data_IF_541374671362
#
_entry.id   IF_541374671362
#
_cell.length_a   1.000
_cell.length_b   1.000
_cell.length_c   1.000
_cell.angle_alpha   90.00
_cell.angle_beta   90.00
_cell.angle_gamma   90.00
#
_symmetry.space_group_name_H-M   'P 1'
#
loop_
_entity.id
_entity.type
_entity.pdbx_description
1 polymer ?
#
# COMPACT_ATOMS: atom_id res chain seq x y z
N UNK A 1 17.93 2.15 3.45
CA UNK A 1 18.05 1.71 4.71
C UNK A 1 16.70 1.06 5.42
N UNK A 2 16.89 -0.71 5.58
CA UNK A 2 15.74 -1.11 6.01
C UNK A 2 15.17 -0.42 7.20
N UNK A 3 14.09 -0.19 7.71
CA UNK A 3 13.02 0.44 8.99
C UNK A 3 12.47 -0.48 9.30
N UNK A 4 11.63 -0.75 10.39
CA UNK A 4 10.34 -1.49 10.90
C UNK A 4 9.34 -1.21 10.67
N UNK A 5 8.85 -1.71 9.92
CA UNK A 5 7.24 -1.51 9.88
C UNK A 5 6.57 -1.27 10.58
N UNK A 6 5.92 -0.23 11.06
CA UNK A 6 5.21 0.20 12.27
C UNK A 6 3.50 -0.55 11.85
N UNK A 7 3.28 -1.92 12.44
CA UNK A 7 1.98 -2.27 12.38
C UNK A 7 1.34 -2.19 13.77
N UNK A 8 -0.05 -2.49 13.72
CA UNK A 8 -0.58 -2.62 15.26
C UNK A 8 -0.37 -3.83 15.89
N UNK A 9 -0.10 -3.95 17.14
CA UNK A 9 0.18 -4.74 18.21
C UNK A 9 0.06 -6.22 17.92
N UNK A 10 1.04 -6.86 17.89
CA UNK A 10 0.55 -9.04 17.42
C UNK A 10 0.61 -8.82 16.49
N UNK A 11 0.32 -8.06 15.32
CA UNK A 11 0.28 -7.90 13.54
C UNK A 11 1.85 -9.10 13.35
N UNK A 12 3.30 -9.05 13.69
CA UNK A 12 4.19 -9.26 13.65
C UNK A 12 3.94 -10.96 13.63
N UNK A 13 3.36 -11.52 14.86
CA UNK A 13 2.99 -13.23 15.51
C UNK A 13 2.04 -13.73 14.37
N UNK A 14 1.20 -12.46 13.90
CA UNK A 14 0.54 -13.75 12.15
C UNK A 14 1.15 -13.62 11.26
N UNK A 15 2.06 -12.38 11.01
CA UNK A 15 2.91 -12.65 10.00
C UNK A 15 4.19 -13.89 10.04
N UNK A 16 4.54 -14.22 11.22
CA UNK A 16 5.83 -15.23 11.93
C UNK A 16 7.14 -14.54 11.60
N UNK A 17 6.88 -13.37 11.26
CA UNK A 17 8.43 -12.45 11.10
C UNK A 17 8.42 -10.98 11.35
N UNK A 18 9.65 -10.24 11.83
CA UNK A 18 9.31 -8.70 12.50
C UNK A 18 10.07 -8.39 10.83
N UNK A 19 8.62 -7.15 10.20
CA UNK A 19 9.28 -7.01 8.95
C UNK A 19 9.90 -5.52 8.89
N UNK A 20 11.18 -5.73 8.22
CA UNK A 20 11.56 -4.39 7.68
C UNK A 20 11.36 -3.63 6.18
N UNK A 21 11.22 -2.58 6.02
CA UNK A 21 10.91 -1.98 4.69
C UNK A 21 11.77 -1.17 4.71
N UNK A 22 12.49 -0.55 3.15
CA UNK A 22 12.71 0.89 2.68
C UNK A 22 12.24 1.19 2.09
N UNK A 23 10.85 0.74 1.77
CA UNK A 23 9.55 1.64 0.86
C UNK A 23 9.76 3.19 1.64
N UNK A 24 9.39 3.97 0.41
CA UNK A 24 9.30 5.57 0.12
C UNK A 24 8.17 5.82 -0.61
N UNK A 25 6.64 6.70 -0.31
CA UNK A 25 5.85 7.36 -1.34
C UNK A 25 6.37 7.78 -2.18
N UNK A 26 6.41 7.30 -3.38
CA UNK A 26 6.31 8.39 -4.77
C UNK A 26 5.24 9.14 -4.79
N UNK A 27 3.97 8.43 -4.83
CA UNK A 27 2.65 9.37 -5.16
C UNK A 27 1.64 9.06 -4.31
N UNK A 28 0.66 9.49 -4.65
CA UNK A 28 -0.52 9.13 -3.75
C UNK A 28 -0.92 7.43 -4.33
N UNK A 29 -1.45 6.89 -3.46
CA UNK A 29 -1.61 5.36 -3.81
C UNK A 29 -1.46 4.48 -2.74
N UNK A 30 -1.12 3.19 -3.29
CA UNK A 30 -1.14 2.10 -2.63
C UNK A 30 -0.31 1.03 -2.68
N UNK A 31 0.29 0.82 -2.41
CA UNK A 31 1.86 0.37 -3.02
C UNK A 31 2.58 -1.15 -2.13
N UNK A 32 2.30 -2.36 -2.64
CA UNK A 32 2.62 -3.65 -2.21
C UNK A 32 4.40 -3.31 -1.84
N UNK A 33 4.42 -4.18 -0.76
CA UNK A 33 5.65 -4.07 0.03
C UNK A 33 6.56 -5.47 -0.79
N UNK A 34 7.64 -5.19 -1.63
CA UNK A 34 8.38 -6.52 -2.04
C UNK A 34 9.75 -6.79 -1.17
N UNK A 35 9.61 -5.83 -0.21
CA UNK A 35 10.46 -6.37 1.17
C UNK A 35 9.79 -7.55 1.72
N UNK A 36 8.87 -7.46 1.76
CA UNK A 36 7.88 -8.19 3.01
C UNK A 36 7.04 -9.12 2.09
N UNK A 37 7.87 -9.62 1.07
CA UNK A 37 6.72 -10.59 0.09
C UNK A 37 5.22 -10.31 -0.22
N UNK A 38 5.12 -9.01 -0.53
CA UNK A 38 3.69 -8.41 -0.64
C UNK A 38 2.77 -8.75 0.63
N UNK A 39 2.87 -9.16 1.66
CA UNK A 39 2.44 -9.64 2.98
C UNK A 39 1.83 -8.15 3.47
N UNK A 40 2.67 -7.01 3.47
CA UNK A 40 2.55 -5.87 3.45
C UNK A 40 2.28 -4.81 2.48
N UNK A 41 1.10 -3.63 2.66
CA UNK A 41 1.38 -3.21 2.08
C UNK A 41 1.52 -1.22 2.25
N UNK A 42 1.49 -0.34 1.36
CA UNK A 42 1.62 0.96 1.66
C UNK A 42 0.69 1.95 1.53
N UNK A 43 -0.03 2.75 1.53
CA UNK A 43 -1.13 3.80 1.80
C UNK A 43 0.05 4.87 1.61
N UNK A 44 -0.48 5.87 0.52
CA UNK A 44 0.63 7.24 0.13
C UNK A 44 -0.62 8.06 0.27
N UNK A 45 -0.57 8.95 0.94
CA UNK A 45 -1.21 10.25 0.38
C UNK A 45 -0.49 11.74 0.65
N UNK A 46 -0.31 12.66 -0.45
CA UNK A 46 0.00 13.85 -0.57
C UNK A 46 -0.69 14.34 0.32
N UNK A 47 0.24 15.60 1.28
CA UNK A 47 -0.54 16.70 1.98
C UNK A 47 0.38 17.57 1.73
N UNK A 48 -0.41 18.81 1.04
CA UNK A 48 0.80 19.97 1.11
C UNK A 48 0.42 20.89 1.90
N UNK A 49 1.95 21.15 2.29
CA UNK A 49 2.16 22.10 3.67
C UNK A 49 2.16 23.52 3.28
N UNK A 50 1.87 24.48 4.35
CA UNK A 50 1.32 25.92 4.46
C UNK A 50 2.70 26.35 3.40
N UNK A 51 4.19 25.58 3.84
CA UNK A 51 4.90 26.20 2.63
C UNK A 51 4.82 25.89 0.90
N UNK A 52 4.45 25.15 0.90
CA UNK A 52 3.79 24.79 -0.76
C UNK A 52 4.80 23.29 -0.93
N UNK A 53 5.14 23.25 0.09
CA UNK A 53 5.72 21.21 0.26
C UNK A 53 4.83 20.15 -0.04
N UNK A 54 4.80 19.32 -0.57
CA UNK A 54 3.96 18.10 -0.80
C UNK A 54 4.81 17.31 -0.17
N UNK A 55 4.29 16.65 1.35
CA UNK A 55 4.87 15.40 2.14
C UNK A 55 3.51 14.45 2.19
N UNK A 56 4.50 13.35 2.39
CA UNK A 56 3.91 12.09 2.33
C UNK A 56 3.07 11.58 3.35
N UNK A 57 1.90 11.92 3.85
CA UNK A 57 1.26 10.48 4.85
C UNK A 57 1.65 9.49 4.35
N UNK A 58 2.21 8.68 5.57
CA UNK A 58 2.70 7.16 5.00
C UNK A 58 1.70 6.14 6.17
N UNK A 59 1.24 5.03 5.72
CA UNK A 59 0.54 4.17 6.76
C UNK A 59 0.96 2.64 6.09
N UNK A 60 1.30 1.60 7.01
CA UNK A 60 1.57 0.40 6.68
C UNK A 60 0.44 -0.77 7.31
N UNK A 61 -0.13 -1.86 6.39
CA UNK A 61 -1.00 -2.66 6.39
C UNK A 61 -0.56 -4.06 6.24
N UNK A 62 -1.06 -4.87 6.96
CA UNK A 62 -0.89 -6.60 6.40
C UNK A 62 -2.15 -6.93 6.23
N UNK A 63 -2.05 -7.92 5.29
CA UNK A 63 -3.06 -8.62 4.26
C UNK A 63 -2.94 -9.81 5.60
N UNK A 64 -4.04 -10.31 5.81
CA UNK A 64 -4.97 -11.26 6.78
C UNK A 64 -4.75 -12.72 6.14
N UNK A 65 -5.16 -13.90 6.55
CA UNK A 65 -5.41 -15.04 6.38
C UNK A 65 -4.43 -15.67 5.27
N UNK A 66 -3.07 -15.10 5.59
CA UNK A 66 -1.74 -15.84 5.05
C UNK A 66 -1.96 -15.31 3.25
N UNK A 67 -2.64 -14.28 2.57
CA UNK A 67 -2.92 -13.51 0.88
C UNK A 67 -1.28 -12.43 1.40
N UNK A 68 -1.52 -12.22 0.20
CA UNK A 68 -0.69 -11.29 -0.26
C UNK A 68 -1.58 -9.97 -1.22
N UNK A 69 -0.71 -8.69 -0.99
CA UNK A 69 -1.33 -7.48 -1.60
C UNK A 69 -1.43 -7.52 -3.16
N UNK A 70 -2.54 -8.15 -3.83
CA UNK A 70 -1.98 -7.85 -5.42
C UNK A 70 -2.24 -6.40 -5.72
N UNK A 71 -1.29 -5.80 -6.40
CA UNK A 71 -1.01 -4.51 -7.00
C UNK A 71 -1.67 -4.45 -7.93
N UNK A 72 -2.40 -5.18 -8.87
CA UNK A 72 -2.98 -5.54 -9.83
C UNK A 72 -4.56 -5.04 -9.76
N UNK A 73 -4.86 -5.36 -8.53
CA UNK A 73 -6.40 -5.20 -8.66
C UNK A 73 -7.04 -4.20 -7.14
N UNK A 74 -5.18 -3.84 -6.47
CA UNK A 74 -5.20 -3.41 -5.05
C UNK A 74 -5.84 -3.71 -3.77
N UNK A 75 -6.06 -5.34 -3.85
CA UNK A 75 -6.89 -6.19 -2.76
C UNK A 75 -5.62 -6.84 -2.20
N UNK A 76 -6.05 -7.52 -1.24
CA UNK A 76 -5.26 -8.53 -0.39
C UNK A 76 -5.98 -10.10 -1.60
N UNK A 77 -5.35 -10.78 -1.93
CA UNK A 77 -5.61 -12.04 -2.59
C UNK A 77 -4.60 -13.26 -2.48
N UNK A 78 -5.24 -14.53 -2.40
CA UNK A 78 -4.22 -15.91 -2.71
C UNK A 78 -3.09 -15.44 -3.23
N UNK A 79 -2.08 -15.76 -3.25
CA UNK A 79 -0.96 -16.24 -4.08
C UNK A 79 -1.41 -16.72 -5.60
N UNK A 80 -1.96 -17.72 -5.87
CA UNK A 80 -2.40 -18.13 -7.38
C UNK A 80 -3.52 -16.98 -8.01
N UNK A 81 -3.85 -16.01 -7.04
CA UNK A 81 -4.55 -15.35 -7.54
C UNK A 81 -4.08 -13.67 -7.64
N UNK A 82 -3.32 -13.84 -6.75
CA UNK A 82 -2.23 -12.28 -7.26
C UNK A 82 -1.35 -12.36 -8.66
N UNK A 83 -0.77 -11.45 -8.79
CA UNK A 83 0.51 -10.91 -9.30
C UNK A 83 1.20 -11.83 -8.76
N UNK A 84 2.63 -12.19 -9.07
CA UNK A 84 3.59 -12.23 -8.51
C UNK A 84 4.22 -11.42 -7.79
N UNK A 85 4.53 -11.66 -6.60
CA UNK A 85 5.09 -10.22 -5.83
C UNK A 85 6.25 -9.79 -6.53
N UNK A 86 7.29 -10.57 -6.91
CA UNK A 86 8.51 -9.70 -7.64
C UNK A 86 8.05 -8.71 -8.85
N UNK A 87 6.75 -8.47 -9.37
CA UNK A 87 6.45 -8.26 -10.69
C UNK A 87 5.03 -7.26 -10.40
N UNK A 88 4.92 -6.78 -8.93
CA UNK A 88 4.43 -6.29 -8.24
C UNK A 88 4.47 -4.90 -8.88
N UNK A 89 5.81 -4.51 -9.11
CA UNK A 89 6.38 -2.58 -9.35
C UNK A 89 6.03 -2.63 -10.66
N UNK A 90 5.71 -3.56 -11.30
CA UNK A 90 5.39 -2.82 -13.01
C UNK A 90 3.76 -2.87 -12.68
N UNK A 91 3.09 -3.02 -12.19
CA UNK A 91 1.75 -2.28 -12.22
C UNK A 91 1.70 -1.10 -10.93
N UNK A 92 2.28 -0.54 -10.40
CA UNK A 92 2.36 0.75 -9.69
C UNK A 92 1.74 2.03 -10.36
N UNK A 93 1.97 1.85 -11.53
CA UNK A 93 1.19 2.81 -12.56
C UNK A 93 0.24 3.07 -12.52
N UNK A 94 -0.81 1.96 -12.24
CA UNK A 94 -2.23 1.65 -11.83
C UNK A 94 -2.70 3.39 -10.82
N UNK A 95 -1.62 3.31 -9.75
CA UNK A 95 -2.23 4.12 -8.82
C UNK A 95 -2.73 5.39 -9.44
N UNK A 96 -1.87 5.83 -10.92
CA UNK A 96 -2.21 7.61 -11.34
C UNK A 96 -3.89 7.36 -11.63
N UNK A 97 -4.36 6.30 -11.97
CA UNK A 97 -5.61 5.89 -11.86
C UNK A 97 -7.08 6.17 -10.76
N UNK A 98 -6.45 5.71 -9.53
CA UNK A 98 -7.09 6.10 -9.05
C UNK A 98 -7.88 7.05 -8.20
N UNK A 99 -7.52 8.04 -8.44
CA UNK A 99 -8.03 9.47 -7.74
C UNK A 99 -8.45 10.07 -9.25
N UNK A 100 -8.85 10.00 -10.13
CA UNK A 100 -8.95 10.34 -11.57
C UNK A 100 -10.49 11.07 -11.19
N UNK A 101 -11.80 10.71 -11.00
CA UNK A 101 -12.92 11.22 -10.66
C UNK A 101 -12.85 11.94 -9.29
N UNK A 102 -12.87 13.22 -9.45
CA UNK A 102 -13.29 13.84 -8.29
C UNK A 102 -14.44 14.51 -8.41
N UNK A 103 -15.27 14.10 -9.39
CA UNK A 103 -16.56 14.43 -10.19
C UNK A 103 -17.25 13.81 -9.66
N UNK A 104 -17.29 12.35 -8.86
CA UNK A 104 -18.54 11.78 -9.27
C UNK A 104 -19.03 11.79 -8.23
N UNK A 105 -20.57 12.25 -7.96
CA UNK A 105 -21.35 12.37 -6.50
C UNK A 105 -21.20 11.19 -6.47
N UNK A 106 -20.99 11.58 -4.98
CA UNK A 106 -21.41 10.05 -4.00
C UNK A 106 -23.11 10.40 -3.90
N UNK A 107 -23.63 9.12 -4.20
CA UNK A 107 -24.65 8.82 -4.15
C UNK A 107 -25.15 8.79 -2.94
N UNK A 108 -25.29 10.15 -2.38
CA UNK A 108 -25.38 10.15 -0.74
C UNK A 108 -25.90 11.16 0.08
N UNK A 109 -25.44 12.44 -0.59
CA UNK A 109 -25.87 13.79 -0.09
C UNK A 109 -27.33 13.92 -0.15
N UNK A 110 -28.18 13.51 0.64
CA UNK A 110 -29.84 14.04 0.29
C UNK A 110 -30.02 13.64 1.97
#
# INVERSE_FOLDING_TARGET
>A
RLQAVTLPDGVELLLGRALGSSFQCQRDGYYADLETDCRVFHVCRGVTKEDGNVEFEHHAFACGNQTMFNQASFTCAFSDEAVPCANAKDFFYLNDHLFQDKDTPILGDD
#
